data_IF_557177963734
#
_entry.id   IF_557177963734
#
_cell.length_a   1.000
_cell.length_b   1.000
_cell.length_c   1.000
_cell.angle_alpha   90.00
_cell.angle_beta   90.00
_cell.angle_gamma   90.00
#
_symmetry.space_group_name_H-M   'P 1'
#
loop_
_entity.id
_entity.type
_entity.pdbx_description
1 polymer ?
#
# COMPACT_ATOMS: atom_id res chain seq x y z
N UNK A 1 57.03 10.60 -12.10
CA UNK A 1 57.72 11.06 -12.34
C UNK A 1 57.59 12.42 -13.56
N UNK A 2 56.65 12.48 -13.53
CA UNK A 2 56.75 13.81 -14.80
C UNK A 2 56.31 15.10 -14.04
N UNK A 3 55.90 15.38 -12.38
CA UNK A 3 55.62 16.30 -12.26
C UNK A 3 57.02 17.52 -11.48
N UNK A 4 57.90 16.59 -11.02
CA UNK A 4 59.45 16.88 -11.03
C UNK A 4 60.04 17.37 -12.08
N UNK A 5 59.62 17.00 -13.35
CA UNK A 5 60.56 17.34 -14.81
C UNK A 5 59.57 19.06 -15.30
N UNK A 6 58.15 18.92 -15.06
CA UNK A 6 57.68 20.46 -15.25
C UNK A 6 57.86 21.01 -14.61
N UNK A 7 58.10 20.95 -13.26
CA UNK A 7 58.38 22.00 -12.10
C UNK A 7 60.13 22.88 -12.77
N UNK A 8 61.13 21.64 -13.02
CA UNK A 8 62.27 22.35 -13.11
C UNK A 8 62.43 22.47 -14.34
N UNK A 9 61.41 22.22 -15.69
CA UNK A 9 61.34 23.08 -16.85
C UNK A 9 60.37 24.18 -16.68
N UNK A 10 59.91 24.99 -15.32
CA UNK A 10 59.47 26.28 -15.48
C UNK A 10 60.04 27.17 -15.11
N UNK A 11 61.10 26.26 -13.69
CA UNK A 11 61.74 27.10 -13.04
C UNK A 11 63.37 27.97 -13.91
N UNK A 12 63.74 26.65 -14.95
CA UNK A 12 64.52 27.65 -15.64
C UNK A 12 64.34 28.78 -16.62
N UNK A 13 62.71 28.56 -17.07
CA UNK A 13 62.44 29.42 -18.46
C UNK A 13 61.91 30.59 -16.96
N UNK A 14 62.03 30.65 -16.28
CA UNK A 14 61.78 32.03 -15.08
C UNK A 14 63.35 32.90 -14.57
N UNK A 15 64.02 31.71 -14.48
CA UNK A 15 65.83 32.02 -14.25
C UNK A 15 65.98 32.90 -15.87
N UNK A 16 65.96 32.06 -17.32
CA UNK A 16 66.17 32.65 -18.64
C UNK A 16 65.35 33.90 -18.92
N UNK A 17 64.04 34.43 -18.27
CA UNK A 17 63.61 35.58 -18.26
C UNK A 17 63.72 35.95 -17.41
N UNK A 18 63.99 36.05 -16.40
CA UNK A 18 64.46 37.40 -14.99
C UNK A 18 65.53 38.09 -15.94
N UNK A 19 66.59 37.09 -16.25
CA UNK A 19 68.00 37.79 -16.69
C UNK A 19 67.94 38.29 -18.00
N UNK A 20 67.07 38.29 -18.83
CA UNK A 20 67.23 38.96 -20.20
C UNK A 20 66.49 40.33 -19.82
N UNK A 21 65.36 40.36 -18.95
CA UNK A 21 64.13 41.41 -18.70
C UNK A 21 65.21 42.33 -17.67
N UNK A 22 65.97 41.96 -16.61
CA UNK A 22 67.57 42.65 -16.09
C UNK A 22 68.08 43.32 -16.91
N UNK A 23 68.87 43.13 -18.00
CA UNK A 23 69.91 43.60 -18.84
C UNK A 23 69.11 44.75 -19.95
N UNK A 24 67.39 44.43 -20.32
CA UNK A 24 67.15 45.42 -21.10
C UNK A 24 66.65 46.44 -20.23
N UNK A 25 66.50 46.43 -18.75
CA UNK A 25 65.52 47.27 -18.10
C UNK A 25 67.31 48.13 -17.42
N UNK A 26 68.48 47.64 -18.04
CA UNK A 26 69.82 48.24 -17.25
C UNK A 26 70.36 49.12 -18.69
N UNK A 27 70.27 48.71 -19.89
CA UNK A 27 69.48 49.26 -20.78
C UNK A 27 69.23 50.39 -21.14
N UNK A 28 68.11 50.63 -20.49
CA UNK A 28 67.31 51.44 -20.57
C UNK A 28 67.30 52.67 -19.05
N UNK A 29 68.36 52.22 -18.30
CA UNK A 29 68.43 52.99 -16.90
C UNK A 29 69.41 53.83 -17.74
N UNK A 30 70.62 52.98 -18.19
CA UNK A 30 71.61 53.74 -18.69
C UNK A 30 71.41 55.07 -20.40
N UNK A 31 70.03 55.25 -20.72
CA UNK A 31 69.93 56.85 -21.58
C UNK A 31 70.48 56.10 -22.87
N UNK A 32 70.99 54.98 -23.47
CA UNK A 32 71.12 54.59 -24.66
C UNK A 32 70.50 54.54 -25.69
N UNK A 33 69.29 54.72 -26.49
CA UNK A 33 68.05 54.92 -26.79
C UNK A 33 67.96 56.19 -27.07
N UNK A 34 68.53 56.85 -28.38
CA UNK A 34 67.43 57.90 -29.18
C UNK A 34 66.18 57.69 -29.52
N UNK A 35 65.34 58.26 -29.60
CA UNK A 35 64.35 58.69 -30.01
C UNK A 35 63.64 57.10 -30.83
N UNK A 36 62.87 56.85 -29.56
CA UNK A 36 61.89 55.09 -29.60
C UNK A 36 60.59 55.65 -28.60
N UNK A 37 60.11 56.63 -29.10
CA UNK A 37 58.17 57.33 -28.70
C UNK A 37 57.65 56.01 -29.22
N UNK A 38 57.61 54.94 -30.54
CA UNK A 38 56.72 54.45 -30.78
C UNK A 38 56.83 52.64 -30.24
N UNK A 39 58.09 52.62 -30.04
CA UNK A 39 58.08 51.13 -29.08
C UNK A 39 57.20 50.69 -27.63
N UNK A 40 57.64 52.06 -27.35
CA UNK A 40 56.95 52.12 -25.57
C UNK A 40 55.30 51.90 -25.43
N UNK A 41 54.40 52.84 -26.49
CA UNK A 41 53.42 52.54 -27.16
C UNK A 41 52.15 51.04 -27.05
N UNK A 42 53.85 50.16 -28.11
CA UNK A 42 53.20 48.46 -28.53
C UNK A 42 53.74 48.14 -27.17
N UNK A 43 54.52 48.10 -26.31
CA UNK A 43 54.85 46.98 -25.50
C UNK A 43 53.73 47.72 -24.47
N UNK A 44 52.82 48.50 -24.16
CA UNK A 44 51.69 48.45 -23.59
C UNK A 44 50.63 48.33 -23.93
N UNK A 45 50.49 48.22 -25.01
CA UNK A 45 49.28 47.10 -25.66
C UNK A 45 49.49 45.61 -25.63
N UNK A 46 50.69 45.36 -25.64
CA UNK A 46 51.32 43.85 -25.21
C UNK A 46 51.02 43.55 -23.75
N UNK A 47 51.33 44.47 -23.35
CA UNK A 47 51.15 44.02 -21.03
C UNK A 47 49.50 43.88 -21.19
N UNK A 48 48.74 44.89 -21.79
CA UNK A 48 46.96 44.93 -21.71
C UNK A 48 46.65 43.52 -22.32
N UNK A 49 46.95 43.28 -23.46
CA UNK A 49 46.50 42.03 -23.68
C UNK A 49 47.03 40.56 -23.38
N UNK A 50 48.18 40.68 -22.47
CA UNK A 50 48.60 39.54 -22.10
C UNK A 50 47.92 39.31 -21.13
N UNK A 51 47.79 40.55 -20.25
CA UNK A 51 46.66 40.28 -19.05
C UNK A 51 45.40 40.20 -19.51
N UNK A 52 45.36 40.63 -20.33
CA UNK A 52 43.78 40.13 -20.79
C UNK A 52 43.69 38.33 -20.77
N UNK A 53 44.65 38.41 -21.73
CA UNK A 53 44.85 36.53 -21.98
C UNK A 53 44.57 35.81 -20.84
N UNK A 54 45.55 36.04 -19.20
CA UNK A 54 45.72 35.53 -18.26
C UNK A 54 44.27 35.43 -17.35
N UNK A 55 43.48 37.02 -17.72
CA UNK A 55 42.01 36.76 -17.07
C UNK A 55 41.19 35.50 -18.07
N UNK A 56 41.46 35.73 -19.02
CA UNK A 56 41.01 34.84 -19.69
C UNK A 56 41.25 33.28 -19.53
N UNK A 57 42.00 33.02 -19.58
CA UNK A 57 42.84 31.32 -19.09
C UNK A 57 42.18 31.29 -17.71
N UNK A 58 42.52 32.50 -16.55
CA UNK A 58 41.96 32.13 -14.99
C UNK A 58 40.66 31.68 -15.29
N UNK A 59 39.83 32.43 -16.23
CA UNK A 59 38.06 32.08 -16.00
C UNK A 59 37.88 30.84 -16.58
N UNK A 60 38.32 30.61 -17.84
CA UNK A 60 38.36 28.70 -18.29
C UNK A 60 38.83 28.08 -17.58
N UNK A 61 39.80 28.02 -16.81
CA UNK A 61 39.95 27.16 -15.05
C UNK A 61 38.99 26.92 -14.52
N UNK A 62 38.64 28.04 -14.01
CA UNK A 62 37.14 27.96 -12.62
C UNK A 62 36.32 27.45 -13.40
N UNK A 63 35.74 27.54 -14.96
CA UNK A 63 34.65 27.27 -15.39
C UNK A 63 35.10 25.72 -15.92
N UNK A 64 35.56 25.25 -15.71
CA UNK A 64 36.05 23.52 -16.03
C UNK A 64 36.15 23.36 -14.93
N UNK A 65 36.50 23.28 -13.76
CA UNK A 65 36.21 22.74 -11.94
C UNK A 65 35.08 23.16 -11.81
N UNK A 66 34.10 24.38 -12.25
CA UNK A 66 32.59 24.38 -12.15
C UNK A 66 32.09 22.87 -12.58
N UNK A 67 32.25 23.09 -13.97
CA UNK A 67 31.51 21.37 -14.88
C UNK A 67 32.44 20.06 -14.10
N UNK A 68 33.54 19.75 -13.37
CA UNK A 68 33.94 18.74 -12.90
C UNK A 68 33.46 18.33 -11.85
N UNK A 69 32.96 19.60 -11.17
CA UNK A 69 32.33 19.53 -9.77
C UNK A 69 30.55 18.68 -10.07
N UNK A 70 30.32 19.65 -11.13
CA UNK A 70 28.97 19.36 -11.71
C UNK A 70 28.65 18.27 -12.06
N UNK A 71 29.60 17.78 -13.50
CA UNK A 71 29.67 16.14 -13.46
C UNK A 71 29.56 14.80 -12.25
N UNK A 72 30.59 15.42 -11.57
CA UNK A 72 30.35 15.00 -10.26
C UNK A 72 29.56 14.12 -9.50
N UNK A 73 28.51 15.30 -9.12
CA UNK A 73 27.60 15.62 -8.80
C UNK A 73 26.42 14.92 -9.24
N UNK A 74 26.09 14.91 -10.91
CA UNK A 74 25.16 14.35 -11.90
C UNK A 74 25.60 12.93 -11.93
N UNK A 75 26.91 12.24 -11.81
CA UNK A 75 26.83 10.81 -11.86
C UNK A 75 27.03 10.44 -10.28
N UNK A 76 26.52 10.86 -8.47
CA UNK A 76 26.14 10.35 -7.89
C UNK A 76 24.95 10.62 -7.90
N UNK A 77 24.05 11.29 -8.35
CA UNK A 77 22.46 11.65 -8.66
C UNK A 77 22.10 10.32 -9.50
N UNK A 78 22.46 10.53 -10.65
CA UNK A 78 22.30 8.78 -11.72
C UNK A 78 22.16 7.76 -10.93
N UNK A 79 23.51 7.75 -10.02
CA UNK A 79 24.03 6.39 -9.45
C UNK A 79 22.43 6.14 -8.47
N UNK A 80 22.35 7.07 -8.05
CA UNK A 80 20.95 6.94 -7.03
C UNK A 80 19.81 6.66 -7.45
N UNK A 81 19.36 7.40 -8.40
CA UNK A 81 18.54 7.02 -9.54
C UNK A 81 18.11 5.52 -9.86
N UNK A 82 19.70 5.01 -10.39
CA UNK A 82 19.55 3.11 -10.76
C UNK A 82 19.03 2.35 -9.36
N UNK A 83 19.71 3.05 -8.37
CA UNK A 83 19.37 2.14 -7.67
C UNK A 83 18.10 2.48 -7.21
N UNK A 84 17.18 3.41 -6.84
CA UNK A 84 15.82 3.64 -6.18
C UNK A 84 15.09 2.76 -7.86
N UNK A 85 14.99 2.55 -9.21
CA UNK A 85 14.57 1.99 -9.99
C UNK A 85 15.06 0.47 -9.92
N UNK A 86 16.31 -0.08 -9.19
CA UNK A 86 16.43 -1.33 -9.06
C UNK A 86 15.15 -1.84 -8.04
N UNK A 87 15.27 -0.98 -6.41
CA UNK A 87 14.56 -0.93 -5.71
C UNK A 87 13.13 -1.26 -6.04
N UNK A 88 12.40 -0.45 -7.26
CA UNK A 88 11.52 -0.27 -7.49
C UNK A 88 10.61 -1.36 -8.14
N UNK A 89 11.59 -1.83 -9.05
CA UNK A 89 11.81 -2.94 -9.83
C UNK A 89 11.48 -4.12 -8.96
N UNK A 90 12.37 -4.59 -7.64
CA UNK A 90 12.20 -5.75 -7.12
C UNK A 90 10.89 -5.69 -6.06
N UNK A 91 10.53 -4.39 -5.74
CA UNK A 91 9.10 -4.59 -4.74
C UNK A 91 7.39 -4.86 -5.86
N UNK A 92 8.36 -4.46 -7.62
CA UNK A 92 6.90 -4.68 -8.39
C UNK A 92 6.66 -6.29 -8.33
N UNK A 93 8.26 -6.86 -8.39
CA UNK A 93 7.70 -8.05 -8.54
C UNK A 93 7.54 -8.79 -7.50
N UNK A 94 7.76 -8.75 -6.00
CA UNK A 94 6.90 -9.16 -4.94
C UNK A 94 5.62 -9.05 -5.04
N UNK A 95 5.10 -7.85 -5.70
CA UNK A 95 3.52 -7.39 -5.07
C UNK A 95 2.98 -8.50 -6.68
N UNK A 96 3.45 -8.25 -7.55
CA UNK A 96 3.56 -9.42 -8.99
C UNK A 96 2.91 -11.10 -8.12
N UNK A 97 4.10 -11.15 -7.12
CA UNK A 97 3.76 -12.78 -6.50
C UNK A 97 2.78 -12.64 -5.79
N UNK A 98 2.54 -11.88 -5.31
CA UNK A 98 1.36 -11.89 -3.63
C UNK A 98 0.17 -11.37 -4.62
N UNK A 99 -0.09 -10.68 -5.75
CA UNK A 99 -0.98 -11.09 -6.59
C UNK A 99 -1.57 -12.18 -6.94
N UNK A 100 -0.53 -12.97 -7.41
CA UNK A 100 -0.63 -14.47 -8.08
C UNK A 100 -1.37 -14.97 -7.03
N UNK A 101 -0.94 -15.19 -5.72
CA UNK A 101 -1.22 -15.74 -4.93
C UNK A 101 -2.94 -15.66 -4.41
N UNK A 102 -3.08 -14.39 -4.28
CA UNK A 102 -4.03 -13.72 -4.12
C UNK A 102 -5.25 -14.51 -5.29
N UNK A 103 -5.11 -14.65 -6.41
CA UNK A 103 -5.69 -14.99 -7.63
C UNK A 103 -6.04 -16.36 -7.42
N UNK A 104 -5.05 -16.93 -7.56
CA UNK A 104 -4.92 -18.97 -7.25
C UNK A 104 -5.90 -19.12 -6.12
N UNK A 105 -5.68 -18.53 -4.48
CA UNK A 105 -6.72 -18.40 -3.28
C UNK A 105 -8.37 -18.20 -3.56
N UNK A 106 -8.36 -16.89 -4.53
CA UNK A 106 -9.73 -16.57 -4.83
C UNK A 106 -10.31 -17.72 -6.21
N UNK A 107 -9.52 -18.41 -6.40
CA UNK A 107 -10.05 -19.42 -7.80
C UNK A 107 -9.96 -20.90 -7.13
N UNK A 108 -9.38 -21.02 -6.11
CA UNK A 108 -9.82 -22.21 -4.53
C UNK A 108 -10.97 -21.95 -3.80
N UNK A 109 -11.55 -20.50 -3.88
CA UNK A 109 -12.47 -20.37 -2.69
C UNK A 109 -13.88 -20.53 -3.43
N UNK A 110 -13.58 -19.72 -4.70
CA UNK A 110 -14.82 -19.47 -6.13
C UNK A 110 -15.27 -21.20 -6.34
N UNK A 111 -14.26 -22.41 -6.45
CA UNK A 111 -14.42 -23.67 -6.53
C UNK A 111 -15.42 -24.34 -5.39
N UNK A 112 -14.87 -23.94 -4.25
CA UNK A 112 -15.25 -24.62 -3.03
C UNK A 112 -16.54 -23.88 -2.42
N UNK A 113 -16.92 -22.63 -3.10
CA UNK A 113 -18.20 -22.31 -3.11
C UNK A 113 -19.04 -23.16 -3.91
N UNK A 114 -18.65 -23.36 -5.16
CA UNK A 114 -19.34 -24.08 -6.23
C UNK A 114 -19.99 -25.08 -5.46
N UNK A 115 -19.11 -26.30 -5.27
CA UNK A 115 -19.34 -27.40 -4.75
C UNK A 115 -20.30 -27.08 -2.88
N UNK A 116 -20.16 -26.29 -2.42
CA UNK A 116 -21.11 -26.01 -1.53
C UNK A 116 -21.79 -25.53 -2.32
N UNK A 117 -22.48 -24.84 -3.09
CA UNK A 117 -23.88 -24.79 -3.40
C UNK A 117 -24.77 -26.09 -3.93
N UNK A 118 -24.44 -26.73 -4.53
CA UNK A 118 -24.26 -28.04 -5.30
C UNK A 118 -24.95 -28.79 -4.40
N UNK A 119 -23.87 -28.88 -3.46
CA UNK A 119 -24.24 -29.89 -2.13
C UNK A 119 -25.70 -29.27 -1.20
N UNK A 120 -25.90 -28.05 -1.02
CA UNK A 120 -27.03 -27.31 -0.50
C UNK A 120 -28.55 -27.79 -1.74
N UNK A 121 -28.50 -27.60 -2.49
CA UNK A 121 -29.53 -27.11 -3.72
C UNK A 121 -29.68 -29.18 -3.81
N UNK A 122 -28.96 -30.07 -3.48
CA UNK A 122 -29.18 -31.89 -3.13
C UNK A 122 -29.55 -31.72 -2.23
N UNK A 123 -29.68 -30.88 -0.86
CA UNK A 123 -30.48 -30.83 0.17
C UNK A 123 -31.43 -30.81 0.66
N UNK A 124 -31.69 -29.43 -0.29
CA UNK A 124 -33.04 -28.54 -0.54
C UNK A 124 -34.05 -30.19 -1.32
N UNK A 125 -33.29 -30.15 -1.76
CA UNK A 125 -34.29 -31.68 -2.92
C UNK A 125 -34.50 -32.50 -2.13
N UNK A 126 -33.45 -32.89 -1.48
CA UNK A 126 -34.06 -34.46 -0.36
C UNK A 126 -34.81 -34.23 0.82
N UNK A 127 -34.52 -32.58 1.28
CA UNK A 127 -35.60 -32.35 2.54
C UNK A 127 -37.43 -31.93 1.38
N UNK A 128 -37.36 -31.37 0.31
CA UNK A 128 -38.59 -31.29 0.06
C UNK A 128 -39.60 -32.76 -0.65
N UNK A 129 -38.44 -33.66 -1.21
CA UNK A 129 -39.06 -34.76 -0.91
C UNK A 129 -39.62 -35.75 -0.28
N UNK A 130 -38.54 -35.43 1.33
CA UNK A 130 -38.88 -36.31 2.40
C UNK A 130 -40.31 -35.61 2.62
N UNK A 131 -40.66 -34.69 2.65
CA UNK A 131 -41.88 -33.44 2.76
C UNK A 131 -43.37 -33.89 1.99
N UNK A 132 -42.96 -34.54 0.55
CA UNK A 132 -43.66 -34.72 -0.23
C UNK A 132 -44.29 -36.28 0.41
N UNK A 133 -43.25 -37.13 0.85
CA UNK A 133 -44.11 -38.70 1.34
C UNK A 133 -44.73 -38.38 2.86
N UNK A 134 -44.12 -37.38 3.91
CA UNK A 134 -44.60 -37.29 5.12
C UNK A 134 -46.40 -36.60 4.63
N UNK A 135 -46.29 -35.57 3.67
CA UNK A 135 -47.52 -34.74 3.37
C UNK A 135 -48.46 -36.44 2.29
N UNK A 136 -48.25 -37.86 1.93
CA UNK A 136 -49.50 -38.59 1.74
C UNK A 136 -49.59 -39.29 2.72
N UNK A 137 -51.00 -39.33 2.96
CA UNK A 137 -51.83 -40.48 3.88
C UNK A 137 -51.91 -41.38 3.38
N UNK A 138 -51.74 -42.38 4.34
CA UNK A 138 -51.13 -43.87 3.89
C UNK A 138 -49.85 -44.73 4.16
N UNK A 139 -50.21 -45.73 4.26
CA UNK A 139 -48.87 -46.76 4.55
C UNK A 139 -47.87 -46.50 3.31
N UNK A 140 -46.64 -46.12 3.61
CA UNK A 140 -45.66 -46.45 2.45
C UNK A 140 -45.61 -47.81 1.45
N UNK A 141 -46.05 -47.80 0.21
CA UNK A 141 -46.31 -48.62 -0.62
C UNK A 141 -44.43 -49.67 -0.45
N UNK A 142 -44.78 -50.81 -0.79
CA UNK A 142 -43.51 -52.20 -1.13
C UNK A 142 -43.18 -51.34 -2.24
N UNK A 143 -43.61 -50.65 -3.18
CA UNK A 143 -42.87 -50.20 -5.07
C UNK A 143 -42.26 -48.47 -4.52
N UNK A 144 -42.10 -48.12 -3.12
CA UNK A 144 -41.88 -47.05 -2.50
C UNK A 144 -40.15 -47.22 -1.81
N UNK A 145 -40.05 -48.10 -1.78
CA UNK A 145 -38.96 -48.85 -0.94
C UNK A 145 -37.52 -48.96 -1.84
N UNK A 146 -37.21 -49.62 -3.26
CA UNK A 146 -35.87 -48.72 -4.22
C UNK A 146 -35.57 -47.51 -3.48
N UNK A 147 -36.65 -46.28 -4.02
CA UNK A 147 -36.41 -45.18 -3.95
C UNK A 147 -35.60 -44.84 -2.41
N UNK A 148 -35.63 -45.25 -1.48
CA UNK A 148 -35.29 -45.02 0.30
C UNK A 148 -34.33 -45.75 0.20
N UNK A 149 -33.69 -46.48 -0.47
CA UNK A 149 -32.43 -47.11 -0.37
C UNK A 149 -31.71 -46.41 -1.66
N UNK A 150 -31.89 -45.71 -2.66
CA UNK A 150 -30.61 -45.20 -3.29
C UNK A 150 -30.73 -43.79 -2.51
N UNK A 151 -31.31 -43.19 -2.05
CA UNK A 151 -31.58 -42.08 -1.03
C UNK A 151 -30.37 -42.43 0.23
N UNK A 152 -30.32 -43.66 0.79
CA UNK A 152 -29.95 -44.31 2.15
C UNK A 152 -28.14 -44.21 1.54
N UNK A 153 -27.79 -44.40 0.56
CA UNK A 153 -26.56 -45.05 0.08
C UNK A 153 -25.82 -43.44 -0.47
N UNK A 154 -27.09 -42.71 -1.21
CA UNK A 154 -26.48 -40.98 -1.03
C UNK A 154 -26.32 -40.34 -0.25
N UNK A 155 -27.21 -40.62 1.02
CA UNK A 155 -26.82 -40.07 2.50
C UNK A 155 -25.30 -40.04 2.93
N UNK A 156 -25.27 -41.44 2.70
CA UNK A 156 -23.86 -42.33 3.33
C UNK A 156 -23.00 -41.60 2.48
N UNK A 157 -22.57 -42.03 1.68
CA UNK A 157 -21.69 -41.01 0.91
C UNK A 157 -21.09 -39.94 1.19
N UNK A 158 -22.19 -38.79 1.27
CA UNK A 158 -22.36 -37.78 1.54
C UNK A 158 -22.02 -37.18 3.03
N UNK A 159 -22.39 -38.51 3.63
CA UNK A 159 -21.67 -38.04 5.03
C UNK A 159 -20.62 -37.95 5.15
N UNK A 160 -19.19 -39.13 4.72
CA UNK A 160 -18.40 -38.20 4.74
C UNK A 160 -17.47 -37.21 4.05
N UNK A 161 -18.56 -36.50 3.54
CA UNK A 161 -18.13 -35.21 2.82
C UNK A 161 -18.69 -33.86 4.29
N UNK A 162 -20.19 -34.65 4.66
CA UNK A 162 -20.35 -33.98 5.96
C UNK A 162 -19.44 -33.87 7.40
N UNK A 163 -18.75 -35.21 7.38
CA UNK A 163 -17.93 -35.91 8.47
C UNK A 163 -16.70 -34.51 7.88
N UNK A 164 -16.04 -34.30 7.00
CA UNK A 164 -15.14 -33.26 6.71
C UNK A 164 -15.21 -31.75 6.78
N UNK A 165 -16.52 -31.56 7.00
CA UNK A 165 -17.53 -30.35 7.24
C UNK A 165 -17.09 -29.87 8.67
N UNK A 166 -17.06 -30.67 9.68
CA UNK A 166 -16.82 -30.42 10.96
C UNK A 166 -15.20 -31.17 11.39
N UNK A 167 -14.14 -31.80 10.97
CA UNK A 167 -12.93 -32.13 11.07
C UNK A 167 -11.88 -30.75 10.28
N UNK A 168 -12.14 -29.54 10.29
CA UNK A 168 -10.93 -29.17 10.48
C UNK A 168 -11.39 -27.61 11.81
N UNK A 169 -10.99 -28.05 12.94
CA UNK A 169 -11.03 -27.42 13.81
C UNK A 169 -9.34 -26.19 13.16
N UNK A 170 -9.99 -24.92 13.13
CA UNK A 170 -8.85 -23.84 13.11
C UNK A 170 -8.30 -23.56 14.37
N UNK A 171 -7.42 -24.74 14.51
CA UNK A 171 -6.62 -24.56 16.09
C UNK A 171 -4.95 -23.73 15.63
N UNK A 172 -5.89 -22.43 15.79
CA UNK A 172 -5.50 -21.39 16.46
C UNK A 172 -5.67 -19.93 16.34
N UNK A 173 -7.05 -19.54 17.31
CA UNK A 173 -8.09 -18.88 16.79
C UNK A 173 -7.44 -17.82 17.87
N UNK A 174 -6.61 -17.89 18.99
CA UNK A 174 -5.92 -17.10 20.09
C UNK A 174 -4.30 -16.56 19.36
N UNK A 175 -3.67 -17.13 18.48
CA UNK A 175 -2.62 -16.20 18.11
C UNK A 175 -3.17 -15.60 16.63
N UNK A 176 -4.04 -16.13 15.91
CA UNK A 176 -4.55 -15.20 14.92
C UNK A 176 -5.19 -14.35 15.74
N UNK A 177 -5.69 -14.19 16.51
CA UNK A 177 -6.46 -13.02 17.27
C UNK A 177 -5.48 -12.20 17.77
N UNK A 178 -4.40 -12.81 18.86
CA UNK A 178 -3.11 -11.59 19.19
C UNK A 178 -2.21 -10.74 17.93
N UNK A 179 -2.57 -11.63 16.95
CA UNK A 179 -1.55 -10.91 16.33
C UNK A 179 -2.83 -9.51 15.41
N UNK A 180 -3.85 -9.85 14.91
CA UNK A 180 -5.08 -9.00 14.66
C UNK A 180 -5.13 -7.80 16.19
N UNK A 181 -4.90 -8.15 16.96
CA UNK A 181 -4.79 -6.84 18.31
C UNK A 181 -3.46 -5.98 17.62
N UNK A 182 -2.41 -6.74 17.98
CA UNK A 182 -1.41 -6.08 17.50
C UNK A 182 -1.39 -5.17 16.35
N UNK A 183 -1.71 -5.85 15.16
CA UNK A 183 -1.50 -5.33 13.94
C UNK A 183 -3.32 -4.11 14.07
N UNK A 184 -4.05 -4.00 14.44
CA UNK A 184 -4.77 -3.26 15.01
C UNK A 184 -4.05 -2.35 15.96
N UNK A 185 -3.65 -2.45 16.97
CA UNK A 185 -2.86 -1.71 17.91
C UNK A 185 -1.52 -0.82 16.93
N UNK A 186 -1.34 -1.00 15.66
CA UNK A 186 -0.24 -0.47 14.65
C UNK A 186 -1.16 0.31 13.39
N UNK A 187 -2.35 0.57 13.30
CA UNK A 187 -3.41 0.56 12.59
C UNK A 187 -3.60 2.44 12.77
N UNK A 188 -2.95 3.05 12.21
CA UNK A 188 -3.57 4.69 12.31
C UNK A 188 -5.07 4.91 12.29
N UNK A 189 -5.74 3.96 11.77
CA UNK A 189 -7.30 4.21 11.47
C UNK A 189 -8.03 4.08 13.48
N UNK A 190 -7.18 3.50 14.01
CA UNK A 190 -7.97 3.26 15.62
C UNK A 190 -8.44 3.89 16.10
N UNK A 191 -8.06 4.78 15.90
CA UNK A 191 -8.94 6.55 16.71
C UNK A 191 -9.54 7.45 15.98
N UNK A 192 -9.85 7.09 14.56
CA UNK A 192 -10.50 7.88 13.79
C UNK A 192 -11.86 7.64 14.45
N UNK A 193 -12.70 8.69 14.34
CA UNK A 193 -14.50 8.74 15.44
C UNK A 193 -15.29 9.06 14.07
N UNK A 194 -16.65 8.58 13.88
CA UNK A 194 -17.54 8.97 13.06
C UNK A 194 -18.72 9.70 13.83
N UNK A 195 -19.25 11.10 13.90
CA UNK A 195 -19.64 11.36 14.43
C UNK A 195 -21.55 10.59 15.20
N UNK A 196 -21.61 10.20 16.20
CA UNK A 196 -22.98 9.43 16.82
C UNK A 196 -23.08 8.24 15.87
N UNK A 197 -22.10 7.73 15.93
CA UNK A 197 -21.73 5.64 15.23
C UNK A 197 -20.95 5.85 16.18
N UNK A 198 -21.53 4.41 16.82
CA UNK A 198 -20.24 3.71 17.51
C UNK A 198 -19.56 2.40 16.82
N UNK A 199 -18.85 2.19 16.40
CA UNK A 199 -17.98 1.75 15.88
C UNK A 199 -17.57 0.29 15.87
N UNK A 200 -17.48 0.03 17.65
CA UNK A 200 -17.20 -1.10 17.99
C UNK A 200 -18.48 -2.17 17.47
N UNK A 201 -19.58 -1.80 16.80
CA UNK A 201 -20.93 -2.28 16.44
C UNK A 201 -20.12 -3.03 14.69
N UNK A 202 -19.50 -1.94 14.31
CA UNK A 202 -19.09 -2.70 12.91
C UNK A 202 -17.50 -2.60 12.38
N UNK A 203 -16.65 -2.39 13.27
CA UNK A 203 -15.43 -2.61 13.38
C UNK A 203 -15.09 -3.80 14.14
N UNK A 204 -13.33 -4.47 14.58
CA UNK A 204 -12.76 -5.11 15.03
C UNK A 204 -12.71 -4.71 16.50
N UNK A 205 -13.53 -5.24 17.41
CA UNK A 205 -13.19 -4.64 18.98
C UNK A 205 -12.41 -5.55 19.49
N UNK A 206 -11.17 -5.44 20.07
CA UNK A 206 -9.92 -6.10 20.69
C UNK A 206 -10.60 -6.35 22.08
N UNK A 207 -11.48 -5.42 22.88
CA UNK A 207 -12.07 -5.64 24.19
C UNK A 207 -13.32 -7.22 24.14
N UNK A 208 -13.94 -7.48 22.85
CA UNK A 208 -14.69 -8.43 22.86
C UNK A 208 -13.79 -9.61 23.02
N UNK A 209 -13.46 -9.90 23.74
CA UNK A 209 -12.55 -11.42 23.42
C UNK A 209 -13.17 -13.40 23.10
N UNK A 210 -14.80 -12.32 23.57
CA UNK A 210 -15.70 -13.79 23.74
C UNK A 210 -16.48 -14.13 22.44
N UNK A 211 -15.54 -13.45 21.42
CA UNK A 211 -16.64 -13.33 19.88
C UNK A 211 -15.41 -14.39 19.31
N UNK A 212 -15.78 -15.50 18.41
CA UNK A 212 -14.91 -16.20 17.59
C UNK A 212 -14.43 -15.40 16.39
N UNK A 213 -13.02 -15.53 16.22
CA UNK A 213 -12.12 -15.07 15.27
C UNK A 213 -12.50 -15.79 13.82
N UNK A 214 -12.69 -14.56 12.32
CA UNK A 214 -13.10 -13.34 12.61
C UNK A 214 -13.86 -12.89 13.44
N UNK A 215 -14.14 -11.82 13.44
CA UNK A 215 -15.35 -11.19 14.72
C UNK A 215 -16.66 -11.08 13.66
N UNK A 216 -17.75 -11.60 14.25
CA UNK A 216 -18.85 -11.22 13.54
C UNK A 216 -19.58 -9.64 13.65
N UNK A 217 -19.51 -8.90 13.04
CA UNK A 217 -19.94 -7.33 13.32
C UNK A 217 -20.95 -6.83 12.20
N UNK A 218 -21.79 -6.28 12.48
CA UNK A 218 -22.95 -5.49 11.89
C UNK A 218 -22.35 -4.90 11.00
N UNK A 219 -23.21 -5.24 9.22
CA UNK A 219 -22.71 -4.86 7.98
C UNK A 219 -23.61 -3.12 7.90
N UNK A 220 -23.01 -2.10 7.45
CA UNK A 220 -23.45 -0.82 6.78
C UNK A 220 -23.88 -0.59 5.45
N UNK A 221 -24.74 -1.97 5.23
CA UNK A 221 -24.81 -1.83 3.65
C UNK A 221 -25.30 -0.87 2.90
N UNK A 222 -26.57 -0.11 4.20
CA UNK A 222 -27.50 1.62 3.35
C UNK A 222 -27.32 2.43 4.30
N UNK A 223 -27.41 3.99 4.29
CA UNK A 223 -27.38 4.72 5.22
C UNK A 223 -28.90 4.61 6.41
N UNK A 224 -29.96 3.97 5.44
CA UNK A 224 -30.83 3.28 6.77
C UNK A 224 -30.55 2.66 7.28
N UNK A 225 -29.31 1.91 6.94
CA UNK A 225 -29.44 0.18 7.93
C UNK A 225 -28.52 0.68 8.97
N UNK A 226 -27.47 1.83 8.51
CA UNK A 226 -26.58 2.25 9.25
C UNK A 226 -27.12 2.91 10.40
N UNK A 227 -28.22 4.03 9.98
CA UNK A 227 -29.51 5.05 11.35
C UNK A 227 -30.08 3.44 12.16
N UNK A 228 -30.61 2.69 11.00
CA UNK A 228 -31.56 1.43 12.34
C UNK A 228 -30.73 0.85 13.51
N UNK A 229 -29.39 0.75 12.67
CA UNK A 229 -28.67 0.45 13.89
C UNK A 229 -28.24 0.90 15.48
N UNK A 230 -27.89 2.24 14.93
CA UNK A 230 -27.83 3.30 15.77
C UNK A 230 -28.91 3.61 17.09
N UNK A 231 -29.79 3.80 16.07
CA UNK A 231 -31.06 3.96 16.34
C UNK A 231 -31.64 3.19 17.23
N UNK A 232 -31.81 1.86 17.31
CA UNK A 232 -31.83 0.88 17.86
C UNK A 232 -30.80 0.53 19.37
N UNK A 233 -29.41 0.88 19.07
CA UNK A 233 -28.46 1.08 19.90
C UNK A 233 -28.72 2.11 21.08
N UNK A 234 -28.70 2.99 20.43
CA UNK A 234 -28.90 4.01 21.39
C UNK A 234 -30.52 4.16 22.22
N UNK A 235 -31.34 3.92 21.82
CA UNK A 235 -32.56 3.61 22.18
C UNK A 235 -33.38 2.20 22.47
N UNK A 236 -32.62 1.23 23.03
CA UNK A 236 -33.10 0.03 23.51
C UNK A 236 -34.51 -0.25 23.53
N UNK A 237 -34.97 0.61 24.35
CA UNK A 237 -36.78 0.20 24.96
C UNK A 237 -37.47 0.88 24.31
N UNK A 238 -37.24 1.61 23.10
CA UNK A 238 -38.17 2.92 21.98
C UNK A 238 -38.44 1.87 21.49
N UNK A 239 -40.01 2.44 21.48
CA UNK A 239 -41.37 1.84 20.39
C UNK A 239 -41.25 2.31 19.22
N UNK A 240 -40.69 3.29 19.02
CA UNK A 240 -40.23 4.03 17.45
C UNK A 240 -40.25 3.19 16.70
N UNK A 241 -40.96 3.49 15.78
CA UNK A 241 -40.71 2.84 14.55
C UNK A 241 -39.05 3.56 13.83
N UNK A 242 -38.00 2.91 13.67
CA UNK A 242 -36.73 3.49 13.10
C UNK A 242 -36.99 4.15 11.73
N UNK A 243 -37.94 3.88 10.83
CA UNK A 243 -37.87 4.13 9.49
C UNK A 243 -38.82 5.40 9.56
N UNK A 244 -39.93 5.80 10.42
CA UNK A 244 -40.81 6.95 10.48
C UNK A 244 -39.52 7.80 11.41
N UNK A 245 -38.73 7.84 11.80
CA UNK A 245 -37.78 8.50 12.87
C UNK A 245 -36.72 9.13 11.28
N UNK A 246 -36.24 7.74 10.79
CA UNK A 246 -35.70 8.05 9.30
C UNK A 246 -36.12 9.58 8.47
N UNK A 247 -37.47 9.00 8.51
CA UNK A 247 -38.14 10.26 7.11
C UNK A 247 -37.90 11.74 8.05
N UNK A 248 -38.11 11.73 9.45
CA UNK A 248 -37.71 13.37 10.53
C UNK A 248 -36.54 13.48 10.36
N UNK A 249 -35.96 12.66 9.34
CA UNK A 249 -33.94 13.36 9.55
C UNK A 249 -33.87 14.09 8.35
N UNK A 250 -33.34 15.76 8.66
CA UNK A 250 -33.16 16.51 7.71
C UNK A 250 -31.87 16.53 7.10
N UNK A 251 -31.06 15.70 7.48
CA UNK A 251 -29.67 16.17 6.98
C UNK A 251 -29.21 14.20 6.18
N UNK A 252 -29.93 13.76 5.73
CA UNK A 252 -29.83 12.78 5.18
C UNK A 252 -28.47 12.33 4.48
N UNK A 253 -27.54 13.28 4.09
CA UNK A 253 -26.45 13.54 3.43
C UNK A 253 -25.33 13.00 4.44
N UNK A 254 -25.37 13.78 5.79
CA UNK A 254 -24.43 13.10 6.66
C UNK A 254 -24.36 11.71 6.87
N UNK A 255 -25.61 10.98 6.97
CA UNK A 255 -25.70 9.77 7.32
C UNK A 255 -24.82 8.85 5.96
N UNK A 256 -25.32 9.97 4.66
CA UNK A 256 -24.51 8.93 3.61
C UNK A 256 -23.13 9.32 3.81
N UNK A 257 -22.43 10.15 4.19
CA UNK A 257 -21.03 10.61 4.29
C UNK A 257 -20.47 9.44 5.48
N UNK A 258 -21.47 9.42 6.72
CA UNK A 258 -20.99 8.28 7.70
C UNK A 258 -20.77 6.99 7.55
N UNK A 259 -21.70 6.73 6.95
CA UNK A 259 -22.20 5.15 6.26
C UNK A 259 -20.99 4.93 5.37
N UNK A 260 -20.53 5.96 4.15
CA UNK A 260 -19.62 5.41 3.02
C UNK A 260 -18.05 5.58 3.99
N UNK A 261 -17.69 6.17 4.94
CA UNK A 261 -16.56 6.18 6.26
C UNK A 261 -16.90 4.31 6.68
N UNK A 262 -17.69 4.04 7.58
CA UNK A 262 -17.82 2.72 8.07
C UNK A 262 -17.59 1.80 6.90
N UNK A 263 -18.50 2.03 5.69
CA UNK A 263 -17.89 1.33 4.75
C UNK A 263 -16.63 0.68 4.57
N UNK A 264 -15.48 2.10 4.09
CA UNK A 264 -14.72 2.14 3.94
C UNK A 264 -13.66 1.40 4.98
N UNK A 265 -13.50 1.77 5.91
CA UNK A 265 -13.12 0.96 7.21
C UNK A 265 -13.36 -0.51 7.35
N UNK A 266 -14.63 -1.21 7.26
CA UNK A 266 -15.38 -2.50 6.94
C UNK A 266 -14.60 -3.11 5.90
N UNK A 267 -14.07 -2.81 4.84
CA UNK A 267 -13.44 -3.27 3.75
C UNK A 267 -12.00 -3.22 3.91
N UNK A 268 -11.79 -2.04 4.25
CA UNK A 268 -10.38 -2.63 5.05
C UNK A 268 -10.15 -4.00 6.03
N UNK A 269 -10.90 -3.82 6.99
CA UNK A 269 -10.69 -5.06 7.82
C UNK A 269 -11.41 -6.11 7.71
N UNK A 270 -12.05 -6.38 6.95
CA UNK A 270 -12.86 -7.55 6.22
C UNK A 270 -11.22 -7.95 5.12
N UNK A 271 -10.58 -7.19 4.35
CA UNK A 271 -9.08 -7.63 3.43
C UNK A 271 -8.26 -8.30 4.74
N UNK A 272 -8.35 -7.78 5.83
CA UNK A 272 -7.43 -8.35 7.00
C UNK A 272 -7.50 -9.33 7.97
N UNK A 273 -9.11 -9.89 7.01
CA UNK A 273 -9.49 -11.01 7.97
C UNK A 273 -9.94 -10.83 9.92
N UNK A 274 -10.31 -9.52 9.80
CA UNK A 274 -10.33 -9.19 11.65
C UNK A 274 -11.65 -9.14 11.94
N UNK A 275 -12.74 -8.76 10.78
CA UNK A 275 -14.18 -9.22 10.93
C UNK A 275 -14.60 -9.85 9.86
N UNK A 276 -15.61 -10.17 9.99
CA UNK A 276 -16.78 -10.72 8.71
C UNK A 276 -18.13 -9.90 9.23
N UNK A 277 -17.85 -8.98 8.27
CA UNK A 277 -19.81 -8.31 8.13
C UNK A 277 -21.16 -8.77 7.95
N UNK A 278 -21.73 -8.94 9.13
CA UNK A 278 -23.18 -9.50 8.69
C UNK A 278 -24.55 -8.77 8.18
N UNK A 279 -25.29 -9.13 7.00
CA UNK A 279 -26.39 -8.53 7.36
C UNK A 279 -27.47 -8.90 8.46
N UNK A 280 -27.84 -7.98 8.73
CA UNK A 280 -28.50 -7.67 10.24
C UNK A 280 -30.03 -9.09 10.14
N UNK A 281 -30.19 -9.49 9.10
CA UNK A 281 -31.58 -10.73 9.06
C UNK A 281 -31.00 -11.79 9.08
N UNK A 282 -29.89 -11.97 9.12
CA UNK A 282 -28.99 -13.58 9.50
C UNK A 282 -28.71 -13.50 10.41
N UNK A 283 -27.93 -12.55 11.28
CA UNK A 283 -27.52 -12.43 12.79
C UNK A 283 -28.82 -13.47 13.82
N UNK A 284 -28.60 -14.59 13.26
CA UNK A 284 -29.61 -15.65 15.44
C UNK A 284 -28.56 -15.11 15.80
N UNK A 285 -28.98 -14.62 16.94
CA UNK A 285 -28.83 -14.15 18.23
C UNK A 285 -28.98 -15.87 18.89
N UNK A 286 -27.64 -16.29 19.07
CA UNK A 286 -27.22 -17.68 20.11
C UNK A 286 -27.78 -16.89 21.63
N UNK A 287 -28.86 -18.05 22.01
CA UNK A 287 -28.85 -17.87 23.53
C UNK A 287 -27.62 -17.68 24.29
N UNK A 288 -27.55 -16.92 25.16
CA UNK A 288 -27.02 -16.52 26.11
C UNK A 288 -26.77 -17.41 26.90
N UNK A 289 -26.12 -18.77 27.29
CA UNK A 289 -25.45 -19.55 28.10
C UNK A 289 -25.67 -18.83 29.44
#
# INVERSE_FOLDING_TARGET
MGQVQWQWQQQQRQQQGAGHWEQLNQRFQNGHVGNQAPEMDMVSQMAIEIEGWKQHCAALYQEKEQFKAENQKLKVENQKFKDEADQRSRAFEDMKLRLNRVSKKSEEETSELKNLREANDFEIIMVKRIKELEARDGPISIEDAPALGEIVDSVVDNKDLIVKRHHDPIQDEEKDFKKAVESWKNWNGRFETVEGVDLRLFLFNPDNTQSRFPQTVKKATRNMDLFKIMFRHSHPNSRVNPNEEWNRVSNKSEWSRKCAKVKEMQKFQEAKRWIRPQTLYKIKKEPAQ
#
